data_IF_261911280587
#
_entry.id   IF_261911280587
#
_cell.length_a   1.000
_cell.length_b   1.000
_cell.length_c   1.000
_cell.angle_alpha   90.00
_cell.angle_beta   90.00
_cell.angle_gamma   90.00
#
_symmetry.space_group_name_H-M   'P 1'
#
loop_
_entity.id
_entity.type
_entity.pdbx_description
1 polymer ?
#
# COMPACT_ATOMS: atom_id res chain seq x y z
N UNK A 1 3.21 -43.31 -4.59
CA UNK A 1 3.14 -42.30 -4.21
C UNK A 1 2.25 -41.33 -5.19
N UNK A 2 1.33 -40.66 -5.12
CA UNK A 2 0.66 -40.13 -5.94
C UNK A 2 1.02 -38.58 -6.02
N UNK A 3 1.59 -38.48 -7.53
CA UNK A 3 2.15 -37.16 -7.35
C UNK A 3 0.47 -36.09 -7.24
N UNK A 4 1.29 -35.01 -6.68
CA UNK A 4 0.19 -34.12 -6.06
C UNK A 4 -0.65 -33.64 -7.52
N UNK A 5 -1.90 -33.59 -7.71
CA UNK A 5 -2.68 -33.07 -8.98
C UNK A 5 -2.32 -31.27 -8.75
N UNK A 6 -1.67 -30.99 -10.24
CA UNK A 6 -1.50 -29.68 -9.95
C UNK A 6 -2.78 -28.79 -10.85
N UNK A 7 -3.28 -28.07 -9.62
CA UNK A 7 -4.66 -27.53 -9.84
C UNK A 7 -4.86 -27.09 -10.73
N UNK A 8 -6.01 -27.12 -11.55
CA UNK A 8 -6.45 -26.88 -12.88
C UNK A 8 -6.38 -25.53 -13.50
N UNK A 9 -5.79 -24.58 -12.33
CA UNK A 9 -6.05 -23.31 -12.80
C UNK A 9 -4.70 -22.65 -13.34
N UNK A 10 -4.25 -23.47 -13.94
CA UNK A 10 -2.29 -22.77 -14.45
C UNK A 10 -2.45 -23.37 -16.19
N UNK A 11 -3.93 -23.63 -16.95
CA UNK A 11 -3.82 -23.75 -18.13
C UNK A 11 -4.04 -22.40 -19.03
N UNK A 12 -4.05 -20.99 -18.54
CA UNK A 12 -3.96 -20.13 -19.10
C UNK A 12 -3.72 -18.86 -18.15
N UNK A 13 -2.35 -18.88 -18.26
CA UNK A 13 -1.40 -17.83 -17.30
C UNK A 13 -1.63 -16.41 -17.83
N UNK A 14 -2.74 -15.80 -17.26
CA UNK A 14 -2.98 -14.28 -17.76
C UNK A 14 -1.84 -13.70 -17.54
N UNK A 15 -1.65 -12.22 -18.71
CA UNK A 15 -0.95 -11.35 -19.03
C UNK A 15 -0.35 -10.85 -17.94
N UNK A 16 0.80 -10.21 -17.81
CA UNK A 16 1.69 -10.50 -16.44
C UNK A 16 1.69 -8.41 -16.23
N UNK A 17 0.86 -7.56 -15.91
CA UNK A 17 1.19 -6.12 -15.69
C UNK A 17 2.40 -5.41 -15.15
N UNK A 18 2.71 -6.86 -14.50
CA UNK A 18 3.55 -6.52 -13.30
C UNK A 18 4.56 -5.68 -13.82
N UNK A 19 5.43 -5.91 -14.75
CA UNK A 19 6.59 -4.97 -15.22
C UNK A 19 6.54 -3.66 -15.69
N UNK A 20 5.46 -3.30 -16.36
CA UNK A 20 5.12 -2.29 -17.08
C UNK A 20 4.60 -1.05 -15.81
N UNK A 21 4.13 -2.02 -14.63
CA UNK A 21 3.76 -1.37 -13.50
C UNK A 21 5.14 -0.85 -12.82
N UNK A 22 6.30 -1.90 -12.72
CA UNK A 22 7.38 -1.52 -12.14
C UNK A 22 8.12 -0.18 -12.87
N UNK A 23 8.20 -0.46 -13.84
CA UNK A 23 8.17 1.04 -14.92
C UNK A 23 7.94 2.23 -14.46
N UNK A 24 6.56 2.46 -14.40
CA UNK A 24 5.87 3.53 -14.07
C UNK A 24 6.08 4.17 -12.48
N UNK A 25 6.66 3.19 -11.13
CA UNK A 25 6.98 3.62 -9.94
C UNK A 25 8.59 4.11 -10.20
N UNK A 26 9.37 2.88 -10.53
CA UNK A 26 10.16 3.64 -10.82
C UNK A 26 10.62 4.92 -11.50
N UNK A 27 9.97 5.06 -12.41
CA UNK A 27 10.19 7.04 -13.12
C UNK A 27 9.74 7.53 -11.86
N UNK A 28 8.63 7.51 -11.19
CA UNK A 28 7.93 8.19 -10.02
C UNK A 28 9.35 8.38 -8.67
N UNK A 29 9.80 7.43 -8.53
CA UNK A 29 11.02 7.20 -7.63
C UNK A 29 11.87 7.86 -8.27
N UNK A 30 12.61 7.56 -9.54
CA UNK A 30 13.87 8.38 -9.79
C UNK A 30 13.75 9.47 -10.04
N UNK A 31 12.80 10.41 -10.21
CA UNK A 31 12.62 11.56 -10.63
C UNK A 31 12.21 12.05 -8.97
N UNK A 32 11.86 11.73 -7.88
CA UNK A 32 11.48 12.17 -6.37
C UNK A 32 12.85 12.57 -6.28
N UNK A 33 13.98 11.63 -6.35
CA UNK A 33 15.60 11.54 -6.00
C UNK A 33 16.58 12.81 -6.11
N UNK A 34 16.15 14.38 -6.44
CA UNK A 34 16.45 15.02 -7.06
C UNK A 34 15.93 15.99 -4.94
N UNK A 35 14.83 15.69 -5.14
CA UNK A 35 13.98 16.65 -3.61
C UNK A 35 14.29 16.36 -2.52
N UNK A 36 15.17 14.53 -2.07
CA UNK A 36 15.44 14.04 -1.24
C UNK A 36 15.99 15.09 -0.37
N UNK A 37 15.05 15.16 1.15
CA UNK A 37 15.91 16.43 2.49
C UNK A 37 15.95 17.48 1.68
N UNK A 38 15.00 18.06 0.56
CA UNK A 38 15.22 19.46 0.05
C UNK A 38 14.20 19.84 1.14
N UNK A 39 13.18 19.94 1.39
CA UNK A 39 11.97 20.37 2.83
C UNK A 39 10.68 20.55 1.65
N UNK A 40 11.31 20.23 -0.07
CA UNK A 40 10.11 21.03 -0.80
C UNK A 40 8.96 19.53 -1.05
N UNK A 41 8.28 18.87 -0.15
CA UNK A 41 6.95 18.26 -0.45
C UNK A 41 6.20 17.92 -1.68
N UNK A 42 5.80 19.59 -2.36
CA UNK A 42 5.53 19.46 -3.02
C UNK A 42 5.82 19.56 -5.09
N UNK A 43 7.02 20.25 -4.39
CA UNK A 43 8.11 19.71 -6.17
C UNK A 43 8.58 18.44 -5.82
N UNK A 44 8.47 17.57 -4.79
CA UNK A 44 9.28 16.17 -5.38
C UNK A 44 7.48 15.19 -5.56
N UNK A 45 6.53 15.24 -5.19
CA UNK A 45 5.55 15.07 -5.23
C UNK A 45 4.89 15.25 -6.60
N UNK A 46 5.04 16.44 -7.64
CA UNK A 46 4.84 16.88 -8.81
C UNK A 46 6.09 16.04 -9.69
N UNK A 47 7.09 16.01 -9.38
CA UNK A 47 7.86 15.42 -10.11
C UNK A 47 7.73 14.04 -10.27
N UNK A 48 7.17 13.33 -9.54
CA UNK A 48 6.61 11.68 -9.05
C UNK A 48 5.12 11.46 -10.28
N UNK A 49 4.59 12.32 -9.72
CA UNK A 49 2.79 12.24 -10.25
C UNK A 49 3.48 12.89 -11.96
N UNK A 50 3.82 13.37 -12.53
CA UNK A 50 4.04 13.78 -13.64
C UNK A 50 5.27 12.23 -14.50
N UNK A 51 6.03 12.06 -13.84
CA UNK A 51 6.88 11.02 -14.48
C UNK A 51 5.69 9.47 -14.40
N UNK A 52 5.16 9.26 -13.27
CA UNK A 52 4.01 7.99 -13.19
C UNK A 52 3.24 8.03 -14.12
N UNK A 53 2.81 9.42 -14.43
CA UNK A 53 1.38 9.57 -15.51
C UNK A 53 1.94 9.03 -16.97
N UNK A 54 2.90 9.71 -17.17
CA UNK A 54 3.80 9.56 -18.60
C UNK A 54 4.13 8.01 -18.88
N UNK A 55 5.01 7.23 -18.03
CA UNK A 55 4.78 5.46 -18.03
C UNK A 55 3.20 5.04 -18.09
N UNK A 56 2.56 5.81 -17.08
CA UNK A 56 1.07 4.76 -17.19
C UNK A 56 0.21 4.78 -18.37
N UNK A 57 0.64 6.13 -19.35
CA UNK A 57 0.00 6.09 -20.46
C UNK A 57 0.18 5.25 -21.50
N UNK A 58 1.47 4.78 -21.25
CA UNK A 58 2.08 3.65 -22.53
C UNK A 58 1.25 2.29 -21.92
N UNK A 59 1.02 2.31 -20.74
CA UNK A 59 0.59 0.76 -20.12
C UNK A 59 -0.40 0.23 -21.23
N UNK A 60 -0.60 -1.01 -21.58
CA UNK A 60 -1.52 -1.59 -22.51
C UNK A 60 -2.71 -2.25 -21.29
N UNK A 61 -3.88 -1.24 -20.82
CA UNK A 61 -4.84 -1.53 -19.85
C UNK A 61 -6.31 -0.35 -20.24
N UNK A 62 -7.25 -0.50 -19.89
CA UNK A 62 -8.26 0.67 -19.91
C UNK A 62 -8.91 1.09 -18.47
N UNK A 63 -7.61 1.83 -18.12
CA UNK A 63 -7.47 1.87 -16.34
C UNK A 63 -8.32 3.32 -15.91
N UNK A 64 -9.17 2.89 -14.77
CA UNK A 64 -9.79 4.11 -14.13
C UNK A 64 -9.06 4.45 -12.65
N UNK A 65 -8.44 5.87 -12.72
CA UNK A 65 -8.04 5.83 -11.20
C UNK A 65 -9.14 6.30 -10.31
N UNK A 66 -9.50 4.98 -9.11
CA UNK A 66 -9.95 4.88 -7.94
C UNK A 66 -9.75 5.87 -6.94
N UNK A 67 -8.50 5.52 -6.28
CA UNK A 67 -7.77 6.58 -5.62
C UNK A 67 -6.02 6.95 -6.14
N UNK A 68 -6.44 8.64 -5.97
CA UNK A 68 -5.03 9.05 -6.70
C UNK A 68 -4.83 10.29 -5.94
N UNK A 69 -4.35 10.93 -6.35
CA UNK A 69 -3.85 12.61 -6.24
C UNK A 69 -5.11 13.27 -5.57
N UNK A 70 -6.38 13.03 -5.24
CA UNK A 70 -7.55 13.43 -4.62
C UNK A 70 -8.38 14.17 -6.14
N UNK A 71 -9.44 15.20 -5.86
CA UNK A 71 -10.25 15.61 -6.55
C UNK A 71 -9.60 16.37 -7.91
N UNK A 72 -10.48 16.20 -9.16
CA UNK A 72 -10.04 16.92 -10.51
C UNK A 72 -9.46 17.94 -10.53
N UNK A 73 -10.56 18.99 -9.43
CA UNK A 73 -10.21 20.60 -9.56
C UNK A 73 -9.18 20.69 -8.59
N UNK A 74 -8.57 19.80 -7.87
CA UNK A 74 -7.66 20.24 -7.07
C UNK A 74 -6.25 19.38 -7.54
N UNK A 75 -6.26 18.00 -8.23
CA UNK A 75 -5.07 17.91 -8.59
C UNK A 75 -4.94 17.61 -10.18
N UNK A 76 -4.46 18.37 -10.50
CA UNK A 76 -3.92 18.22 -12.34
C UNK A 76 -3.73 16.65 -13.22
N UNK A 77 -3.49 16.06 -12.20
CA UNK A 77 -3.25 14.56 -12.74
C UNK A 77 -3.56 13.53 -12.01
N UNK A 78 -3.41 12.01 -12.45
CA UNK A 78 -3.92 10.92 -11.84
C UNK A 78 -4.97 11.45 -10.24
N UNK A 79 -6.06 12.26 -10.79
CA UNK A 79 -7.17 12.18 -9.90
C UNK A 79 -7.96 11.30 -10.10
N UNK A 80 -8.95 11.63 -8.65
CA UNK A 80 -10.06 10.36 -8.73
C UNK A 80 -11.22 10.42 -10.07
N UNK A 81 -11.37 9.15 -10.99
CA UNK A 81 -11.97 9.20 -12.12
C UNK A 81 -10.91 9.34 -13.43
N UNK A 82 -9.79 9.75 -13.19
CA UNK A 82 -8.89 9.67 -14.40
C UNK A 82 -8.54 8.30 -15.20
N UNK A 83 -8.69 8.66 -16.77
CA UNK A 83 -8.77 7.33 -17.73
C UNK A 83 -6.97 7.56 -17.82
N UNK A 84 -6.32 6.30 -17.40
CA UNK A 84 -4.83 6.14 -17.40
C UNK A 84 -4.54 4.72 -18.47
N UNK A 85 -4.14 4.35 -19.00
CA UNK A 85 -3.19 3.48 -19.96
C UNK A 85 -3.68 3.92 -21.47
N UNK A 86 -3.35 2.76 -22.64
CA UNK A 86 -3.19 3.31 -23.77
C UNK A 86 -4.92 3.12 -24.02
N UNK A 87 -5.79 2.40 -23.07
CA UNK A 87 -7.02 2.53 -23.73
C UNK A 87 -7.94 1.16 -23.79
N UNK A 88 -5.78 0.25 -24.47
CA UNK A 88 -6.66 -1.37 -24.96
C UNK A 88 -6.37 -2.43 -23.53
N UNK A 89 -6.73 -3.60 -23.86
CA UNK A 89 -6.46 -4.43 -22.74
C UNK A 89 -7.19 -4.60 -22.03
N UNK A 90 -6.84 -5.12 -20.56
CA UNK A 90 -8.22 -5.20 -19.33
C UNK A 90 -8.59 -3.83 -18.79
N UNK A 91 -10.07 -3.72 -18.42
CA UNK A 91 -10.35 -3.08 -17.99
C UNK A 91 -9.81 -3.18 -16.19
N UNK A 92 -9.29 -1.98 -16.02
CA UNK A 92 -8.51 -2.15 -14.02
C UNK A 92 -9.34 -1.15 -13.43
N UNK A 93 -9.55 -1.05 -11.92
CA UNK A 93 -9.38 -0.30 -10.90
C UNK A 93 -7.88 0.14 -10.50
N UNK A 94 -7.28 1.37 -10.28
CA UNK A 94 -5.99 1.87 -10.09
C UNK A 94 -6.07 2.45 -8.45
N UNK A 95 -5.02 2.41 -7.91
CA UNK A 95 -5.14 3.09 -6.91
C UNK A 95 -3.60 3.59 -7.11
N UNK A 96 -3.15 4.43 -6.80
CA UNK A 96 -1.74 5.21 -7.14
C UNK A 96 -1.31 6.10 -5.85
N UNK A 97 -0.06 6.25 -6.00
CA UNK A 97 0.72 7.24 -4.50
C UNK A 97 1.98 7.20 -5.07
N UNK A 98 2.00 8.52 -5.56
CA UNK A 98 3.98 8.31 -6.54
C UNK A 98 4.57 8.75 -5.13
N UNK A 99 4.50 9.50 -3.90
CA UNK A 99 5.10 9.36 -3.14
C UNK A 99 4.17 8.93 -1.87
N UNK A 100 4.02 7.54 -1.07
CA UNK A 100 3.85 7.26 0.09
C UNK A 100 4.80 7.81 1.18
N UNK A 101 4.72 8.64 1.86
CA UNK A 101 5.77 9.30 2.53
C UNK A 101 6.29 10.75 2.00
N UNK A 102 5.51 12.01 1.79
CA UNK A 102 6.27 12.87 0.99
C UNK A 102 6.69 13.89 2.08
N UNK A 103 6.45 13.91 3.30
CA UNK A 103 7.36 14.65 4.40
C UNK A 103 8.19 13.76 5.04
N UNK A 104 8.59 12.18 4.57
CA UNK A 104 9.85 11.58 4.67
C UNK A 104 11.05 11.62 3.74
N UNK A 105 10.42 12.43 2.13
CA UNK A 105 11.04 11.97 1.10
C UNK A 105 11.77 14.12 1.58
N UNK A 106 10.81 14.98 1.58
CA UNK A 106 11.61 16.21 1.77
C UNK A 106 12.14 16.54 2.68
N UNK A 107 12.66 15.46 3.88
CA UNK A 107 13.07 15.42 5.11
C UNK A 107 14.48 14.82 5.08
N UNK A 108 14.59 14.01 3.75
CA UNK A 108 15.14 12.34 4.21
C UNK A 108 15.28 11.36 4.82
N UNK A 109 13.99 11.55 5.29
CA UNK A 109 14.15 9.80 6.02
C UNK A 109 13.70 8.85 5.57
N UNK A 110 14.17 7.59 5.93
CA UNK A 110 13.97 6.40 5.23
C UNK A 110 12.14 6.02 5.50
N UNK A 111 11.61 5.25 4.22
CA UNK A 111 10.61 4.38 3.59
C UNK A 111 9.50 5.04 3.19
N UNK A 112 10.10 6.02 2.08
CA UNK A 112 9.32 6.72 1.35
C UNK A 112 9.36 5.48 0.17
N UNK A 113 8.24 5.69 -0.70
CA UNK A 113 7.61 4.60 -1.36
C UNK A 113 6.82 5.25 -2.76
N UNK A 114 7.27 4.89 -3.90
CA UNK A 114 6.30 5.19 -5.12
C UNK A 114 5.40 4.03 -5.16
N UNK A 115 3.95 3.71 -4.86
CA UNK A 115 3.56 2.37 -5.17
C UNK A 115 1.53 2.96 -6.02
N UNK A 116 2.01 1.45 -6.57
CA UNK A 116 0.71 1.53 -7.84
C UNK A 116 0.09 0.23 -6.86
N UNK A 117 -1.31 0.12 -7.14
CA UNK A 117 -1.99 -1.20 -7.15
C UNK A 117 -3.11 -1.15 -7.89
N UNK A 118 -3.41 -2.21 -8.89
CA UNK A 118 -4.09 -2.66 -9.95
C UNK A 118 -5.28 -3.69 -9.59
N UNK A 119 -6.75 -3.41 -9.99
CA UNK A 119 -7.43 -4.54 -9.78
C UNK A 119 -8.67 -4.58 -10.76
N UNK A 120 -9.25 -5.67 -11.17
CA UNK A 120 -10.46 -5.74 -11.82
C UNK A 120 -11.07 -4.61 -11.73
N UNK A 121 -12.17 -3.93 -13.05
CA UNK A 121 -12.36 -2.52 -13.29
C UNK A 121 -13.67 -2.91 -12.02
N UNK A 122 -14.23 -2.19 -11.29
CA UNK A 122 -15.17 -2.73 -10.09
C UNK A 122 -15.02 -3.17 -8.71
N UNK A 123 -14.02 -3.52 -8.90
CA UNK A 123 -13.61 -4.32 -7.58
C UNK A 123 -12.72 -3.70 -6.12
N UNK A 124 -12.61 -2.55 -6.99
CA UNK A 124 -11.50 -1.68 -5.83
C UNK A 124 -12.89 -0.55 -4.75
N UNK A 125 -12.98 -0.47 -3.69
CA UNK A 125 -13.93 0.06 -3.00
C UNK A 125 -13.12 1.44 -3.38
N UNK A 126 -14.14 2.25 -3.74
CA UNK A 126 -13.90 4.45 -3.78
C UNK A 126 -14.09 4.69 -2.71
N UNK A 127 -13.07 4.31 -1.69
CA UNK A 127 -12.93 5.41 -0.20
C UNK A 127 -12.95 6.58 -0.10
N UNK A 128 -13.20 7.67 -1.28
CA UNK A 128 -12.46 9.11 -1.80
C UNK A 128 -13.40 10.00 -1.20
N UNK A 129 -14.22 9.47 -0.56
CA UNK A 129 -15.13 10.70 0.34
C UNK A 129 -14.45 10.64 1.78
N UNK A 130 -14.27 9.53 2.64
CA UNK A 130 -13.53 9.49 3.69
C UNK A 130 -12.09 9.67 3.76
N UNK A 131 -10.96 10.79 4.47
CA UNK A 131 -9.53 10.76 4.28
C UNK A 131 -9.14 9.62 5.09
N UNK A 132 -9.95 9.57 6.17
CA UNK A 132 -8.98 8.41 7.10
C UNK A 132 -10.12 6.93 6.92
N UNK A 133 -9.17 5.84 7.44
CA UNK A 133 -9.52 4.64 7.67
C UNK A 133 -9.04 3.74 9.24
N UNK A 134 -9.44 3.86 10.00
CA UNK A 134 -9.16 2.85 11.21
C UNK A 134 -9.02 1.06 10.96
N UNK A 135 -7.60 0.84 11.13
CA UNK A 135 -7.34 -0.75 10.49
C UNK A 135 -6.12 -1.37 11.43
N UNK A 136 -6.50 -2.46 11.09
CA UNK A 136 -5.71 -3.76 11.56
C UNK A 136 -5.25 -4.45 10.63
N UNK A 137 -3.87 -4.75 10.50
CA UNK A 137 -3.16 -5.75 9.63
C UNK A 137 -2.13 -6.63 10.33
N UNK A 138 -2.52 -7.98 10.04
CA UNK A 138 -1.42 -8.98 10.13
C UNK A 138 -1.25 -9.98 8.91
N UNK A 139 -0.54 -11.23 9.37
CA UNK A 139 0.01 -12.21 8.37
C UNK A 139 -1.47 -12.87 8.81
N UNK A 140 -1.41 -14.38 7.50
CA UNK A 140 -2.90 -15.22 7.98
C UNK A 140 -3.12 -15.44 9.10
N UNK A 141 -2.24 -16.06 10.52
CA UNK A 141 -2.71 -16.21 11.59
C UNK A 141 -3.29 -15.59 12.27
N UNK A 142 -4.03 -14.16 11.93
CA UNK A 142 -5.16 -13.27 12.54
C UNK A 142 -6.14 -13.51 11.71
N UNK A 143 -6.57 -14.60 10.80
CA UNK A 143 -7.92 -14.84 10.40
C UNK A 143 -8.38 -15.79 11.43
N UNK A 144 -9.80 -14.90 12.04
CA UNK A 144 -10.52 -15.43 13.25
C UNK A 144 -10.39 -15.37 14.89
N UNK A 145 -8.95 -14.43 14.87
CA UNK A 145 -8.71 -14.45 16.12
C UNK A 145 -8.39 -13.18 16.48
N UNK A 146 -7.86 -11.89 15.67
CA UNK A 146 -8.28 -10.89 15.59
C UNK A 146 -9.08 -10.27 14.91
N UNK A 147 -9.94 -8.79 15.46
CA UNK A 147 -10.22 -8.33 15.48
C UNK A 147 -10.30 -6.60 15.62
N UNK A 148 -10.82 -5.64 14.20
CA UNK A 148 -10.96 -4.56 14.78
C UNK A 148 -11.15 -3.62 16.14
N UNK A 149 -12.36 -3.74 16.77
CA UNK A 149 -13.04 -3.53 17.67
C UNK A 149 -12.71 -4.57 19.52
N UNK A 150 -11.82 -4.98 19.29
CA UNK A 150 -11.01 -5.76 20.70
C UNK A 150 -10.08 -4.86 20.84
N UNK A 151 -10.04 -5.16 22.33
CA UNK A 151 -8.87 -4.04 22.82
C UNK A 151 -7.48 -4.67 22.20
N UNK A 152 -6.59 -3.77 21.95
CA UNK A 152 -5.21 -3.92 21.03
C UNK A 152 -4.68 -5.11 22.18
N UNK A 153 -4.44 -5.01 23.51
CA UNK A 153 -4.07 -6.37 24.53
C UNK A 153 -4.78 -7.27 24.63
N UNK A 154 -5.61 -7.91 23.88
CA UNK A 154 -6.54 -9.18 23.25
C UNK A 154 -6.08 -9.89 22.04
N UNK A 155 -6.27 -8.58 21.11
CA UNK A 155 -5.53 -8.89 19.80
C UNK A 155 -4.10 -9.50 20.22
N UNK A 156 -2.99 -8.66 20.42
CA UNK A 156 -1.79 -9.50 20.97
C UNK A 156 -1.78 -10.51 21.63
N UNK A 157 -2.67 -10.51 22.50
CA UNK A 157 -2.51 -11.88 23.34
C UNK A 157 -3.70 -13.42 22.14
N UNK A 158 -4.08 -13.35 21.37
CA UNK A 158 -5.03 -14.12 20.71
C UNK A 158 -3.70 -13.85 19.53
N UNK A 159 -2.68 -13.42 18.99
CA UNK A 159 -2.20 -13.40 17.72
C UNK A 159 -1.04 -14.37 18.33
N UNK A 160 -0.83 -13.73 19.71
CA UNK A 160 0.60 -14.66 20.05
C UNK A 160 0.19 -16.36 20.43
N UNK A 161 -1.06 -16.31 20.64
CA UNK A 161 -1.45 -18.02 20.89
C UNK A 161 -1.80 -18.45 19.57
N UNK A 162 -2.12 -17.60 18.41
CA UNK A 162 -2.23 -18.34 17.11
C UNK A 162 -0.54 -18.83 16.65
N UNK A 163 0.17 -17.78 17.11
CA UNK A 163 1.69 -17.82 16.22
C UNK A 163 2.52 -18.96 16.86
N UNK A 164 2.23 -19.06 18.25
CA UNK A 164 3.56 -18.85 19.01
C UNK A 164 4.46 -18.06 19.19
N UNK A 165 4.38 -17.33 18.77
CA UNK A 165 5.10 -16.15 19.36
C UNK A 165 5.17 -15.46 20.67
N UNK A 166 5.92 -15.25 22.00
CA UNK A 166 5.99 -14.51 22.88
C UNK A 166 5.45 -12.79 22.67
N UNK A 167 4.33 -12.02 23.46
CA UNK A 167 4.02 -10.90 22.92
C UNK A 167 5.69 -9.68 23.39
N UNK A 168 6.13 -9.99 24.47
CA UNK A 168 7.27 -9.86 24.13
C UNK A 168 8.42 -9.72 23.34
N UNK A 169 8.03 -10.61 22.52
CA UNK A 169 9.05 -10.46 21.00
C UNK A 169 8.23 -10.05 20.29
N UNK A 170 7.30 -9.37 20.07
CA UNK A 170 6.27 -9.17 18.96
C UNK A 170 6.41 -7.23 18.98
N UNK A 171 6.07 -6.97 17.81
CA UNK A 171 6.47 -5.71 17.19
C UNK A 171 4.98 -5.65 16.55
N UNK A 172 4.47 -3.86 16.79
CA UNK A 172 3.57 -3.50 16.51
C UNK A 172 4.17 -2.16 15.36
N UNK A 173 3.76 -2.29 14.06
CA UNK A 173 4.15 -1.12 13.40
C UNK A 173 2.62 0.03 13.76
N UNK A 174 2.68 1.06 13.98
CA UNK A 174 1.97 2.57 14.39
C UNK A 174 2.53 3.69 13.74
N UNK A 175 1.45 4.87 13.30
CA UNK A 175 1.89 6.33 13.02
C UNK A 175 1.81 6.81 14.09
N UNK A 176 3.13 7.73 14.09
CA UNK A 176 3.34 8.52 15.23
C UNK A 176 2.38 9.88 15.23
N UNK A 177 1.62 9.56 15.37
CA UNK A 177 0.70 11.18 15.85
C UNK A 177 -0.56 11.13 17.34
N UNK A 178 -0.45 12.14 17.54
CA UNK A 178 -1.28 12.03 18.68
C UNK A 178 -2.45 11.61 19.09
N UNK A 179 -3.22 11.47 18.57
CA UNK A 179 -4.29 10.59 17.87
C UNK A 179 -4.18 9.15 18.75
N UNK A 180 -2.76 8.64 18.69
CA UNK A 180 -2.46 7.16 18.61
C UNK A 180 -1.54 7.18 20.29
N UNK A 181 -1.47 8.03 20.79
CA UNK A 181 -0.36 7.90 22.20
C UNK A 181 -1.46 7.14 23.08
N UNK A 182 -2.69 6.69 23.31
CA UNK A 182 -2.92 5.96 24.17
C UNK A 182 -3.37 4.08 23.75
N UNK A 183 -3.26 4.53 21.86
CA UNK A 183 -3.01 3.23 21.27
C UNK A 183 -1.36 2.94 21.71
N UNK A 184 -0.61 3.76 21.65
CA UNK A 184 0.64 3.36 21.70
C UNK A 184 1.08 2.26 23.19
N UNK A 185 0.88 3.35 23.94
CA UNK A 185 0.43 3.05 25.20
C UNK A 185 0.14 1.67 25.87
N UNK A 186 -1.26 1.30 25.48
CA UNK A 186 -2.13 0.21 25.51
C UNK A 186 -0.92 -0.97 24.78
N UNK A 187 -0.29 -0.75 23.70
CA UNK A 187 0.60 -1.95 23.10
C UNK A 187 1.50 -2.48 24.07
N UNK A 188 2.29 -1.01 24.74
CA UNK A 188 3.59 -1.22 25.46
C UNK A 188 2.94 -1.70 26.51
N UNK A 189 1.92 -1.84 27.20
CA UNK A 189 1.31 -1.60 28.57
C UNK A 189 1.36 -3.45 28.29
N UNK A 190 0.70 -3.88 27.37
CA UNK A 190 0.76 -5.27 26.96
C UNK A 190 1.85 -6.36 26.73
N UNK A 191 2.95 -5.65 26.73
CA UNK A 191 4.30 -5.93 26.75
C UNK A 191 5.10 -6.19 25.34
N UNK A 192 4.24 -6.25 24.26
CA UNK A 192 4.61 -5.51 22.89
C UNK A 192 5.65 -4.53 22.45
N UNK A 193 6.54 -4.62 21.48
CA UNK A 193 6.96 -3.35 21.05
C UNK A 193 6.19 -2.57 19.77
N UNK A 194 7.42 -1.45 19.91
CA UNK A 194 6.54 -0.61 18.48
C UNK A 194 7.26 -0.20 17.86
N UNK A 195 6.98 -0.23 16.63
CA UNK A 195 7.52 0.31 15.53
C UNK A 195 6.88 2.05 15.13
N UNK A 196 7.23 3.56 15.33
CA UNK A 196 6.92 4.39 15.34
C UNK A 196 6.72 4.61 13.99
N UNK A 197 6.03 5.03 12.77
CA UNK A 197 6.34 5.46 11.47
C UNK A 197 5.98 7.06 11.52
N UNK A 198 6.85 8.22 11.03
CA UNK A 198 6.23 9.31 10.72
C UNK A 198 5.02 9.36 9.72
N UNK A 199 5.21 8.63 8.69
CA UNK A 199 4.59 9.27 7.45
C UNK A 199 4.18 7.43 6.69
N UNK A 200 3.55 7.76 5.99
CA UNK A 200 2.78 6.62 5.39
C UNK A 200 2.51 5.28 5.95
N UNK A 201 1.89 4.24 5.73
CA UNK A 201 1.54 3.16 6.55
C UNK A 201 1.50 2.11 5.41
N UNK A 202 1.49 2.07 4.27
CA UNK A 202 1.76 0.67 3.01
C UNK A 202 2.74 0.13 3.57
N UNK A 203 3.91 0.57 3.70
CA UNK A 203 4.98 -0.26 3.87
C UNK A 203 4.77 -1.30 5.75
N UNK A 204 4.12 -0.48 6.46
CA UNK A 204 4.02 -1.03 7.51
C UNK A 204 2.63 -2.15 7.31
N UNK A 205 1.89 -1.90 6.92
CA UNK A 205 0.91 -2.83 6.40
C UNK A 205 1.55 -4.14 6.07
N UNK A 206 2.14 -4.02 4.93
CA UNK A 206 2.62 -5.02 3.94
C UNK A 206 3.46 -5.87 4.78
N UNK A 207 4.48 -5.09 5.82
CA UNK A 207 5.35 -6.02 6.25
C UNK A 207 4.90 -6.52 7.63
N UNK A 208 3.89 -6.13 8.39
CA UNK A 208 2.74 -6.81 8.82
C UNK A 208 2.01 -7.97 7.92
N UNK A 209 2.06 -8.33 7.21
CA UNK A 209 1.31 -9.33 6.57
C UNK A 209 2.15 -10.31 6.00
N UNK A 210 3.82 -9.70 5.69
CA UNK A 210 4.41 -10.29 5.20
C UNK A 210 5.46 -11.77 6.26
N UNK A 211 5.72 -12.63 5.53
CA UNK A 211 6.76 -13.68 6.35
C UNK A 211 8.14 -12.94 6.54
N UNK A 212 8.77 -13.36 7.34
CA UNK A 212 9.97 -13.59 7.73
C UNK A 212 10.41 -11.71 8.23
N UNK A 213 9.47 -10.46 8.27
CA UNK A 213 9.60 -9.66 8.49
C UNK A 213 10.13 -9.16 10.21
N UNK A 214 9.79 -7.81 10.88
CA UNK A 214 10.20 -7.94 12.27
C UNK A 214 8.98 -7.66 12.84
N UNK A 215 7.84 -7.20 11.81
CA UNK A 215 6.66 -6.54 12.11
C UNK A 215 5.78 -7.39 12.28
N UNK A 216 4.52 -7.81 13.19
CA UNK A 216 3.80 -8.57 13.47
C UNK A 216 2.44 -7.91 13.18
N UNK A 217 2.02 -6.89 13.55
CA UNK A 217 0.88 -6.32 13.27
C UNK A 217 0.86 -4.51 13.07
N UNK A 218 0.12 -3.96 12.64
CA UNK A 218 0.09 -2.78 11.95
C UNK A 218 -1.41 -2.54 12.73
N UNK A 219 -1.38 -1.19 12.77
CA UNK A 219 -2.54 -0.54 13.48
C UNK A 219 -2.64 0.41 13.49
N UNK A 220 -4.24 1.07 14.20
CA UNK A 220 -4.29 2.58 14.13
C UNK A 220 -4.99 3.25 12.83
N UNK A 221 -5.09 4.81 12.91
CA UNK A 221 -6.28 6.07 11.84
C UNK A 221 -4.66 6.05 11.14
N UNK A 222 -5.29 5.79 9.64
CA UNK A 222 -3.83 6.57 8.85
C UNK A 222 -5.38 6.69 7.30
N UNK A 223 -4.59 6.81 6.56
CA UNK A 223 -4.83 7.12 5.27
C UNK A 223 -6.34 5.99 4.50
N UNK A 224 -7.35 6.31 4.06
CA UNK A 224 -8.24 5.06 3.63
C UNK A 224 -7.38 4.94 2.27
N UNK A 225 -7.25 5.91 1.17
CA UNK A 225 -6.18 5.36 0.42
C UNK A 225 -5.23 4.35 0.33
N UNK A 226 -4.13 4.43 1.47
CA UNK A 226 -3.32 3.58 1.82
C UNK A 226 -3.83 2.11 2.71
N UNK A 227 -4.80 2.69 2.39
CA UNK A 227 -5.32 0.94 3.32
C UNK A 227 -6.25 0.50 2.17
N UNK A 228 -6.75 0.67 0.95
CA UNK A 228 -6.82 -0.23 -0.03
C UNK A 228 -5.73 -0.53 -0.80
N UNK A 229 -4.96 0.20 -1.00
CA UNK A 229 -3.53 -0.01 -1.37
C UNK A 229 -2.97 -1.43 -0.98
N UNK A 230 -2.93 -1.38 0.79
CA UNK A 230 -2.22 -2.22 1.53
C UNK A 230 -3.37 -3.57 1.53
N UNK A 231 -4.98 -3.27 1.23
CA UNK A 231 -5.59 -4.73 0.52
C UNK A 231 -5.12 -5.15 -0.31
N UNK A 232 -5.33 -4.69 -1.39
CA UNK A 232 -4.52 -5.05 -2.77
C UNK A 232 -3.51 -5.73 -2.59
N UNK A 233 -2.63 -5.72 -1.53
CA UNK A 233 -1.25 -5.94 -1.47
C UNK A 233 -1.46 -7.80 -0.44
N UNK A 234 -2.16 -7.87 0.26
CA UNK A 234 -2.46 -8.49 0.96
C UNK A 234 -3.29 -9.66 0.47
N UNK A 235 -3.99 -9.31 -0.61
CA UNK A 235 -4.86 -10.49 -1.58
C UNK A 235 -3.34 -11.65 -2.46
N UNK A 236 -1.98 -10.76 -2.07
CA UNK A 236 -0.71 -11.38 -2.57
C UNK A 236 -0.60 -12.62 -1.42
N UNK A 237 -0.55 -11.96 -0.83
CA UNK A 237 0.43 -12.00 0.61
C UNK A 237 -0.24 -13.46 1.74
N UNK A 238 -1.97 -13.57 1.30
CA UNK A 238 -2.58 -13.84 1.96
C UNK A 238 -2.84 -13.64 3.21
N UNK A 239 -2.54 -12.42 3.63
CA UNK A 239 -2.73 -11.97 5.24
C UNK A 239 -4.23 -11.41 5.43
N UNK A 240 -4.28 -10.90 6.84
CA UNK A 240 -5.33 -10.24 7.41
C UNK A 240 -5.77 -9.04 6.99
N UNK A 241 -6.59 -8.65 6.91
CA UNK A 241 -6.58 -6.77 7.54
C UNK A 241 -8.53 -6.44 8.02
N UNK A 242 -8.73 -5.83 8.97
CA UNK A 242 -10.21 -5.19 9.02
C UNK A 242 -9.83 -3.89 9.15
N UNK A 243 -10.42 -3.37 8.75
CA UNK A 243 -11.00 -1.46 8.48
C UNK A 243 -11.99 -1.04 8.67
N UNK A 244 -12.03 0.35 9.17
CA UNK A 244 -13.48 1.27 9.18
C UNK A 244 -12.71 2.71 8.94
N UNK A 245 -13.92 3.11 7.99
CA UNK A 245 -13.47 4.41 7.58
C UNK A 245 -13.96 5.38 9.09
N UNK A 246 -12.86 6.50 8.96
CA UNK A 246 -13.10 7.26 10.15
C UNK A 246 -13.09 9.00 9.97
N UNK A 247 -14.07 9.11 9.45
CA UNK A 247 -14.74 10.28 9.20
C UNK A 247 -14.30 11.58 10.03
N UNK A 248 -13.38 12.39 9.73
CA UNK A 248 -13.13 13.27 10.38
C UNK A 248 -13.77 14.62 11.45
N UNK A 249 -15.09 14.55 11.05
CA UNK A 249 -16.30 15.42 10.98
C UNK A 249 -17.89 14.88 10.51
N UNK A 250 -18.91 15.36 10.75
CA UNK A 250 -19.88 15.06 10.35
C UNK A 250 -20.31 15.47 9.04
N UNK A 251 -19.53 16.26 8.04
CA UNK A 251 -19.87 16.70 7.18
C UNK A 251 -19.57 15.83 6.37
N UNK A 252 -17.77 15.01 6.26
CA UNK A 252 -17.25 14.11 5.74
C UNK A 252 -18.36 13.14 5.92
N UNK A 253 -18.79 12.72 7.07
CA UNK A 253 -19.47 11.38 7.63
C UNK A 253 -21.27 11.62 6.66
N UNK A 254 -21.62 12.87 6.51
CA UNK A 254 -22.71 13.26 5.70
C UNK A 254 -22.23 12.72 3.72
N UNK A 255 -21.41 13.42 3.65
CA UNK A 255 -20.65 12.97 2.21
C UNK A 255 -20.68 11.79 1.86
N UNK A 256 -19.81 10.34 2.78
CA UNK A 256 -19.92 9.34 2.91
C UNK A 256 -21.16 8.44 2.58
N UNK A 257 -22.08 8.91 3.65
CA UNK A 257 -23.32 8.41 3.15
C UNK A 257 -24.00 8.23 2.39
N UNK A 258 -24.06 9.64 1.86
CA UNK A 258 -24.51 10.37 0.25
C UNK A 258 -23.91 9.29 -0.73
N UNK A 259 -22.65 8.95 -0.92
CA UNK A 259 -21.84 7.90 -1.82
C UNK A 259 -22.00 6.76 -1.76
N UNK A 260 -22.69 6.68 -0.63
CA UNK A 260 -23.55 5.09 0.02
C UNK A 260 -22.58 4.04 0.49
N UNK A 261 -21.44 4.69 1.37
CA UNK A 261 -20.76 3.71 2.00
C UNK A 261 -21.41 3.79 3.46
N UNK A 262 -21.47 2.90 4.14
CA UNK A 262 -21.61 2.34 5.66
C UNK A 262 -20.05 2.61 6.22
N UNK A 263 -20.02 3.72 7.06
CA UNK A 263 -19.14 4.55 8.03
C UNK A 263 -18.66 3.51 9.19
N UNK A 264 -19.78 2.72 9.69
CA UNK A 264 -19.58 2.11 11.38
C UNK A 264 -19.73 0.37 10.55
N UNK A 265 -19.68 0.11 9.25
CA UNK A 265 -19.29 -1.25 9.08
C UNK A 265 -17.79 -1.43 9.53
N UNK A 266 -17.57 -2.77 10.07
CA UNK A 266 -16.10 -3.30 9.72
C UNK A 266 -15.94 -3.69 8.39
N UNK A 267 -15.37 -3.26 7.62
CA UNK A 267 -14.68 -3.94 6.45
C UNK A 267 -13.82 -4.81 6.34
N UNK A 268 -13.88 -5.89 5.93
CA UNK A 268 -12.54 -6.93 5.63
C UNK A 268 -12.11 -7.18 4.24
N UNK A 269 -11.35 -8.06 4.27
CA UNK A 269 -10.14 -7.26 2.81
C UNK A 269 -11.14 -7.57 1.72
N UNK A 270 -12.57 -8.67 1.42
CA UNK A 270 -13.29 -8.54 0.26
C UNK A 270 -13.70 -7.64 -0.03
N UNK A 271 -14.51 -6.83 1.59
CA UNK A 271 -14.95 -5.94 1.13
C UNK A 271 -14.31 -3.87 0.53
N UNK A 272 -12.96 -4.23 1.01
CA UNK A 272 -11.92 -3.41 0.59
C UNK A 272 -11.96 -3.34 -0.92
N UNK A 273 -11.47 -5.08 -1.56
CA UNK A 273 -10.84 -5.25 -2.62
C UNK A 273 -11.52 -6.94 -3.41
N UNK A 274 -12.93 -6.65 -3.49
CA UNK A 274 -13.54 -8.12 -4.52
C UNK A 274 -12.55 -8.81 -5.12
N UNK A 275 -12.37 -9.72 -5.13
CA UNK A 275 -11.39 -10.54 -5.60
C UNK A 275 -9.83 -10.88 -5.78
N UNK A 276 -9.09 -11.49 -6.41
CA UNK A 276 -8.22 -11.87 -6.36
C UNK A 276 -6.98 -11.15 -6.90
N UNK A 277 -7.61 -11.15 -8.62
CA UNK A 277 -6.82 -10.60 -9.65
C UNK A 277 -6.03 -8.74 -9.66
N UNK A 278 -5.17 -8.94 -8.38
CA UNK A 278 -4.66 -7.35 -8.39
C UNK A 278 -3.01 -7.79 -8.71
N UNK A 279 -2.86 -7.14 -8.67
CA UNK A 279 -1.36 -6.49 -8.66
C UNK A 279 -0.65 -5.34 -7.86
N UNK A 280 0.40 -5.26 -6.93
CA UNK A 280 0.75 -3.59 -6.45
C UNK A 280 2.33 -3.91 -6.65
N UNK A 281 2.35 -2.92 -7.04
CA UNK A 281 4.14 -2.38 -7.25
C UNK A 281 4.27 -1.24 -6.08
N UNK A 282 5.65 -1.48 -5.28
CA UNK A 282 5.96 -0.76 -4.46
C UNK A 282 7.74 -0.15 -4.63
N UNK A 283 8.23 1.06 -5.25
CA UNK A 283 9.42 1.25 -5.33
C UNK A 283 10.15 1.79 -4.32
N UNK A 284 11.46 1.75 -3.92
CA UNK A 284 11.93 2.41 -2.66
C UNK A 284 12.21 3.99 -3.45
N UNK A 285 11.60 4.98 -2.96
CA UNK A 285 11.96 6.56 -3.02
C UNK A 285 13.25 6.69 -2.16
N UNK A 286 13.15 6.14 -1.01
CA UNK A 286 14.51 6.28 0.22
C UNK A 286 14.70 5.00 0.85
N UNK A 287 15.68 4.41 1.13
CA UNK A 287 15.60 3.40 2.27
C UNK A 287 14.70 3.17 2.89
N UNK A 288 13.97 1.56 2.89
CA UNK A 288 13.58 1.31 4.16
C UNK A 288 13.60 0.03 4.07
N UNK A 289 12.48 -0.44 5.62
CA UNK A 289 12.39 -1.99 5.37
C UNK A 289 12.17 -2.95 4.53
N UNK A 290 10.91 -2.14 3.43
CA UNK A 290 10.06 -3.15 2.79
C UNK A 290 11.22 -3.03 1.52
N UNK A 291 11.97 -2.17 0.85
CA UNK A 291 12.58 -2.26 -0.20
C UNK A 291 13.95 -1.10 -0.23
N UNK A 292 15.17 -0.98 -0.82
CA UNK A 292 15.94 -0.08 -0.56
C UNK A 292 15.71 1.35 -1.55
N UNK A 293 15.84 2.29 -1.25
CA UNK A 293 15.69 3.15 -2.02
C UNK A 293 16.76 3.55 -3.21
N UNK A 294 16.08 4.72 -4.02
CA UNK A 294 17.13 4.73 -5.20
C UNK A 294 18.38 5.83 -4.83
N UNK A 295 19.25 4.78 -5.45
CA UNK A 295 20.80 4.97 -5.58
C UNK A 295 21.35 5.50 -6.44
N UNK A 296 22.25 6.28 -6.86
CA UNK A 296 23.52 6.35 -7.80
C UNK A 296 24.77 6.58 -7.76
N UNK A 297 25.17 5.83 -8.73
CA UNK A 297 26.61 5.64 -8.28
C UNK A 297 27.06 5.89 -10.09
N UNK A 298 27.67 6.95 -10.19
CA UNK A 298 28.53 7.33 -11.54
C UNK A 298 27.64 7.20 -12.43
N UNK A 299 27.18 6.43 -13.79
CA UNK A 299 26.58 6.39 -14.81
C UNK A 299 25.13 5.58 -14.54
N UNK A 300 25.03 4.77 -13.13
CA UNK A 300 23.86 4.37 -12.92
C UNK A 300 22.81 4.71 -11.69
N UNK A 301 21.96 4.66 -11.81
CA UNK A 301 20.58 4.68 -11.05
C UNK A 301 20.33 3.19 -11.46
N UNK A 302 20.63 3.01 -9.64
CA UNK A 302 19.67 1.70 -9.04
C UNK A 302 18.47 1.68 -8.40
N UNK A 303 17.80 0.86 -8.83
CA UNK A 303 16.10 0.92 -8.19
C UNK A 303 15.84 -0.67 -7.38
N UNK A 304 15.02 -0.28 -6.36
CA UNK A 304 14.44 -1.62 -5.75
C UNK A 304 13.04 -1.75 -5.49
N UNK A 305 12.60 -2.64 -6.39
CA UNK A 305 10.91 -2.74 -6.25
C UNK A 305 10.43 -3.80 -5.50
N UNK A 306 9.33 -3.88 -5.19
CA UNK A 306 8.59 -5.11 -4.82
C UNK A 306 6.87 -5.31 -5.42
N UNK A 307 7.10 -6.50 -6.40
CA UNK A 307 5.83 -7.03 -7.25
C UNK A 307 5.00 -8.03 -6.39
N UNK A 308 4.07 -7.76 -6.42
CA UNK A 308 2.89 -8.76 -5.47
C UNK A 308 1.64 -9.13 -6.37
N UNK A 309 1.18 -10.10 -6.67
CA UNK A 309 0.41 -10.95 -7.42
C UNK A 309 -0.82 -11.59 -7.08
N UNK A 310 -1.82 -11.17 -6.36
CA UNK A 310 -2.75 -11.72 -5.85
C UNK A 310 -3.37 -13.23 -6.43
N UNK A 311 -3.35 -13.30 -8.06
CA UNK A 311 -4.42 -14.51 -8.39
C UNK A 311 -3.10 -15.51 -8.02
N UNK A 312 -1.84 -15.45 -8.01
CA UNK A 312 -0.47 -16.32 -8.05
C UNK A 312 -0.46 -16.41 -6.53
N UNK A 313 -0.47 -15.50 -5.59
CA UNK A 313 0.28 -15.34 -4.39
C UNK A 313 1.94 -15.27 -4.45
N UNK A 314 2.39 -14.80 -5.33
CA UNK A 314 3.40 -13.96 -5.92
C UNK A 314 4.03 -12.85 -5.52
N UNK A 315 5.07 -13.37 -4.67
CA UNK A 315 6.69 -11.70 -4.66
C UNK A 315 7.41 -11.84 -4.98
N UNK A 316 7.71 -10.89 -6.03
CA UNK A 316 9.01 -10.77 -6.33
C UNK A 316 9.78 -9.72 -5.91
N UNK A 317 10.97 -9.45 -5.77
CA UNK A 317 11.99 -8.42 -5.60
C UNK A 317 12.75 -8.15 -7.09
N UNK A 318 12.39 -6.78 -7.65
CA UNK A 318 13.14 -6.41 -8.53
C UNK A 318 13.90 -5.34 -8.55
N UNK A 319 15.23 -5.49 -9.23
CA UNK A 319 16.42 -4.89 -8.78
C UNK A 319 17.16 -4.44 -9.88
N UNK A 320 17.06 -2.85 -10.37
CA UNK A 320 17.11 -2.41 -11.67
C UNK A 320 18.42 -1.68 -11.58
N UNK A 321 19.22 -1.66 -12.74
CA UNK A 321 20.67 -0.40 -13.14
C UNK A 321 20.03 -0.18 -14.31
N UNK A 322 19.82 1.69 -14.59
CA UNK A 322 19.33 2.31 -15.39
C UNK A 322 20.72 3.31 -15.83
N UNK A 323 20.77 3.14 -17.34
CA UNK A 323 21.79 4.04 -17.14
C UNK A 323 21.36 5.46 -17.35
N UNK A 324 21.96 6.53 -16.43
CA UNK A 324 21.59 7.80 -16.37
C UNK A 324 21.06 8.92 -17.51
N UNK A 325 21.79 8.97 -18.17
CA UNK A 325 21.77 9.88 -19.27
C UNK A 325 20.55 9.46 -20.12
N UNK A 326 19.62 8.15 -19.96
CA UNK A 326 18.28 7.80 -20.97
C UNK A 326 17.35 8.40 -19.32
N UNK A 327 17.38 8.30 -18.25
CA UNK A 327 15.95 8.63 -17.61
C UNK A 327 16.22 10.03 -17.10
N UNK A 328 17.19 10.93 -17.03
CA UNK A 328 17.44 12.27 -16.57
C UNK A 328 17.82 13.03 -17.82
#
# INVERSE_FOLDING_TARGET
MNSPEIAPNFTHPDRNLAMELVRATEAAAIRAVPFIGRGDKNAADKAAVDAMRVFLGTVNFDGVIVIGEGEKDKAPMLFNGEHVGNGTGPACDIAVDPIDGTSLTAEGRQNALSVIAVSSRGTMLDASSVFYMDKIVTGAAGFGVVHLDQPIGDNLRALSQATGKPIGEMVVAVLNRPRHEGLIDAIRSAGAGTRLMSDGDVAGGINAARYGTRIDMCVGIGGSPEGITTACALKALGGFMQGRLAPKDDAERARAIAAGLDVDKVLDLDDMVSGDNTFVVATGVTDGGLVDGVRRKGPIIRTESIVMRGKSGTVRRVVADHLAAKWL
#
